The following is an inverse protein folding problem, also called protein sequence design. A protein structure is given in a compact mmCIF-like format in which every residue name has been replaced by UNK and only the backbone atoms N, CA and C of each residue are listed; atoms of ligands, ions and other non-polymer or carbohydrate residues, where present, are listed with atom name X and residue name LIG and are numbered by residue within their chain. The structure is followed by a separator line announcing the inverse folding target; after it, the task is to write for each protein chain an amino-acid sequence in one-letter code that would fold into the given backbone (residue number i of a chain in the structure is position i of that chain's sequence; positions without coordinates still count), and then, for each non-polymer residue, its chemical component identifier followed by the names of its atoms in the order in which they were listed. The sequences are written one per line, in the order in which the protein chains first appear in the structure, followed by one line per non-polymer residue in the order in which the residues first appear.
data_IF_654822092842
#
_entry.id   IF_654822092842
#
_cell.length_a   1.000
_cell.length_b   1.000
_cell.length_c   1.000
_cell.angle_alpha   90.00
_cell.angle_beta   90.00
_cell.angle_gamma   90.00
#
_symmetry.space_group_name_H-M   'P 1'
#
loop_
_entity.id
_entity.type
_entity.pdbx_description
1 polymer ?
#
# COMPACT_ATOMS: atom_id res chain seq x y z
N UNK A 1 -9.09 -5.71 14.28
CA UNK A 1 -7.79 -4.64 13.72
C UNK A 1 -7.92 -4.80 12.59
N UNK A 2 -8.10 -3.48 11.57
CA UNK A 2 -8.53 -3.23 10.41
C UNK A 2 -7.59 -2.63 9.37
N UNK A 3 -7.54 -2.65 8.29
CA UNK A 3 -6.43 -2.19 7.49
C UNK A 3 -6.45 -0.85 7.68
N UNK A 4 -7.35 0.57 8.11
CA UNK A 4 -7.49 1.87 8.19
C UNK A 4 -6.82 1.89 9.62
N UNK A 5 -6.71 1.06 10.87
CA UNK A 5 -5.89 0.78 11.87
C UNK A 5 -4.02 0.80 11.47
N UNK A 6 -3.71 0.28 10.98
CA UNK A 6 -2.64 0.00 10.90
C UNK A 6 -1.59 0.59 9.39
N UNK A 7 -2.62 1.25 8.31
CA UNK A 7 -2.42 1.95 7.29
C UNK A 7 -1.81 3.06 7.67
N UNK A 8 -0.47 3.46 6.93
CA UNK A 8 0.58 4.78 6.85
C UNK A 8 -0.56 5.23 6.33
N UNK A 9 -1.08 6.69 6.51
CA UNK A 9 -1.76 8.03 6.39
C UNK A 9 -0.92 8.68 5.07
N UNK A 10 0.28 9.07 5.57
CA UNK A 10 1.15 10.00 4.62
C UNK A 10 1.07 8.58 2.86
N UNK A 11 0.69 8.78 1.96
CA UNK A 11 1.03 8.35 0.73
C UNK A 11 2.11 9.13 0.39
N UNK A 12 2.57 8.13 -0.77
CA UNK A 12 3.75 8.66 -1.46
C UNK A 12 3.12 8.55 -2.61
N UNK A 13 2.74 9.55 -3.31
CA UNK A 13 1.57 9.77 -4.74
C UNK A 13 1.96 10.68 -5.43
N UNK A 14 1.47 10.56 -6.90
CA UNK A 14 1.49 11.26 -8.06
C UNK A 14 0.90 11.24 -8.77
N UNK A 15 0.55 11.71 -9.55
CA UNK A 15 -0.90 12.17 -10.73
C UNK A 15 -0.48 11.45 -11.80
N UNK A 16 -1.04 10.41 -12.54
CA UNK A 16 -1.11 9.73 -13.51
C UNK A 16 -0.59 10.85 -15.01
N UNK A 17 -0.87 12.14 -15.22
CA UNK A 17 -0.22 13.01 -16.34
C UNK A 17 0.92 13.11 -15.84
N UNK A 18 1.66 13.25 -14.60
CA UNK A 18 3.00 13.10 -14.62
C UNK A 18 4.21 12.79 -15.15
N UNK A 19 5.24 13.16 -15.61
CA UNK A 19 6.36 12.24 -16.36
C UNK A 19 6.98 11.11 -15.69
N UNK A 20 7.44 10.13 -16.18
CA UNK A 20 7.97 9.30 -16.25
C UNK A 20 9.78 9.69 -15.16
N UNK A 21 10.13 11.05 -15.61
CA UNK A 21 11.09 11.44 -14.87
C UNK A 21 10.50 12.07 -13.60
N UNK A 22 9.61 12.65 -13.79
CA UNK A 22 9.08 13.06 -12.27
C UNK A 22 8.65 12.09 -11.26
N UNK A 23 8.33 10.99 -11.72
CA UNK A 23 8.26 9.52 -11.21
C UNK A 23 9.48 9.00 -10.34
N UNK A 24 10.50 9.24 -11.07
CA UNK A 24 11.65 8.75 -10.57
C UNK A 24 12.51 9.79 -9.64
N UNK A 25 11.81 10.81 -10.00
CA UNK A 25 12.42 12.31 -8.82
C UNK A 25 11.79 12.15 -7.56
N UNK A 26 10.57 11.62 -7.62
CA UNK A 26 9.45 11.12 -6.37
C UNK A 26 9.71 10.32 -5.52
N UNK A 27 10.56 9.34 -6.09
CA UNK A 27 10.98 8.47 -5.62
C UNK A 27 12.46 8.47 -4.95
N UNK A 28 12.82 9.05 -5.36
CA UNK A 28 14.36 9.39 -5.21
C UNK A 28 14.29 9.94 -3.71
N UNK A 29 13.90 11.11 -4.18
CA UNK A 29 13.62 11.99 -2.98
C UNK A 29 12.70 11.85 -1.62
N UNK A 30 12.06 10.57 -1.81
CA UNK A 30 11.51 10.35 -0.60
C UNK A 30 11.76 8.45 -0.29
N UNK A 31 12.66 8.20 -1.01
CA UNK A 31 13.80 7.22 -0.78
C UNK A 31 12.70 5.75 -1.14
N UNK A 32 11.81 5.61 -1.87
CA UNK A 32 10.73 4.38 -2.05
C UNK A 32 11.17 4.15 -3.65
N UNK A 33 10.72 3.07 -3.75
CA UNK A 33 11.18 2.10 -4.99
C UNK A 33 9.75 1.61 -5.86
N UNK A 34 8.49 2.76 -5.38
CA UNK A 34 7.00 2.11 -5.46
C UNK A 34 6.17 3.50 -5.26
N UNK A 35 5.51 4.25 -6.21
CA UNK A 35 4.62 5.48 -6.10
C UNK A 35 3.20 4.41 -6.27
N UNK A 36 2.28 5.49 -5.75
CA UNK A 36 0.22 4.86 -5.92
C UNK A 36 0.48 6.21 -6.78
N UNK A 37 -0.19 6.02 -8.23
CA UNK A 37 -0.49 7.10 -9.03
C UNK A 37 -2.09 7.13 -8.86
N UNK A 38 -2.02 8.58 -9.28
CA UNK A 38 -3.69 8.73 -8.85
C UNK A 38 -4.33 9.16 -9.90
N UNK A 39 -5.40 9.43 -10.02
CA UNK A 39 -6.69 10.24 -11.12
C UNK A 39 -7.27 10.89 -10.22
N UNK A 40 -7.82 11.65 -10.16
CA UNK A 40 -8.73 12.96 -9.66
C UNK A 40 -10.27 12.41 -10.36
N UNK A 41 -11.63 12.19 -9.13
CA UNK A 41 -12.99 12.09 -9.54
C UNK A 41 -13.24 13.33 -8.74
N UNK A 42 -13.71 14.34 -9.12
CA UNK A 42 -13.81 15.43 -8.50
C UNK A 42 -12.44 16.11 -7.66
N UNK A 43 -12.84 16.52 -6.15
CA UNK A 43 -11.52 16.89 -5.36
C UNK A 43 -11.00 15.98 -4.87
N UNK A 44 -11.45 14.72 -5.16
CA UNK A 44 -10.67 12.86 -4.37
C UNK A 44 -9.85 12.64 -5.63
N UNK A 45 -9.00 12.29 -4.58
CA UNK A 45 -7.71 11.48 -5.64
C UNK A 45 -7.72 9.69 -5.41
N UNK A 46 -8.10 9.14 -6.63
CA UNK A 46 -8.27 7.64 -6.95
C UNK A 46 -7.03 7.24 -6.94
N UNK A 47 -6.73 5.88 -6.66
CA UNK A 47 -5.32 5.39 -7.00
C UNK A 47 -6.27 4.75 -8.28
N UNK A 48 -5.16 4.91 -9.58
CA UNK A 48 -5.37 4.26 -10.52
C UNK A 48 -4.30 3.17 -11.65
N UNK A 49 -3.22 3.21 -10.46
CA UNK A 49 -1.91 2.58 -10.77
C UNK A 49 -1.13 2.59 -9.93
N UNK A 50 -0.20 1.50 -10.19
CA UNK A 50 1.14 1.22 -9.32
C UNK A 50 2.24 1.36 -10.16
N UNK A 51 3.14 2.22 -10.35
CA UNK A 51 4.54 2.59 -10.90
C UNK A 51 5.73 2.41 -9.66
N UNK A 52 6.76 1.23 -9.90
CA UNK A 52 7.72 0.81 -9.56
C UNK A 52 9.00 1.37 -10.43
N UNK A 53 10.13 1.77 -10.00
CA UNK A 53 11.07 1.97 -10.31
C UNK A 53 11.86 1.43 -11.34
N UNK A 54 11.62 -0.34 -11.48
CA UNK A 54 11.77 -1.26 -12.44
C UNK A 54 11.13 -0.91 -13.48
N UNK A 55 9.53 -0.27 -13.51
CA UNK A 55 8.99 -0.46 -14.82
C UNK A 55 9.10 1.09 -15.44
N UNK A 56 9.80 2.29 -15.03
CA UNK A 56 10.30 3.18 -15.52
C UNK A 56 11.89 3.00 -15.98
N UNK A 57 12.47 2.31 -15.29
CA UNK A 57 14.01 1.68 -15.87
C UNK A 57 13.49 0.79 -17.06
N UNK A 58 12.86 -0.08 -17.18
CA UNK A 58 12.22 -0.70 -18.17
C UNK A 58 11.70 -0.01 -19.78
N UNK A 59 10.95 0.92 -19.52
CA UNK A 59 10.45 1.81 -20.14
C UNK A 59 11.62 3.05 -20.76
N UNK A 60 12.28 3.39 -19.87
CA UNK A 60 13.10 4.20 -20.77
C UNK A 60 14.41 3.77 -21.08
N UNK A 61 15.52 2.32 -20.33
CA UNK A 61 16.27 1.95 -20.64
C UNK A 61 16.29 0.69 -21.93
N UNK A 62 15.03 0.05 -21.89
CA UNK A 62 14.97 -1.05 -22.24
C UNK A 62 14.18 -0.75 -23.96
N UNK A 63 12.93 -0.10 -23.67
CA UNK A 63 11.99 0.23 -24.52
C UNK A 63 12.41 1.46 -25.10
N UNK A 64 13.27 2.37 -24.71
CA UNK A 64 13.87 3.85 -25.33
C UNK A 64 12.79 4.62 -25.32
N UNK A 65 11.84 5.06 -24.15
CA UNK A 65 11.02 5.52 -24.00
C UNK A 65 11.57 6.93 -23.93
N UNK A 66 11.10 7.92 -24.21
CA UNK A 66 11.53 9.83 -23.28
C UNK A 66 11.04 9.79 -22.29
N UNK A 67 11.74 9.92 -21.06
CA UNK A 67 11.03 9.83 -19.95
C UNK A 67 10.32 11.30 -19.39
N UNK A 68 10.91 12.50 -20.21
CA UNK A 68 10.05 13.62 -20.01
C UNK A 68 8.29 13.73 -21.26
N UNK A 69 8.51 13.07 -21.72
CA UNK A 69 7.43 12.96 -23.10
C UNK A 69 6.33 11.75 -22.65
N UNK A 70 7.11 10.90 -21.56
CA UNK A 70 6.42 9.68 -21.26
C UNK A 70 5.16 9.92 -20.08
N UNK A 71 3.94 9.87 -19.94
CA UNK A 71 3.12 10.14 -18.86
C UNK A 71 3.46 8.60 -18.00
N UNK A 72 3.11 9.07 -16.62
CA UNK A 72 3.07 7.72 -15.79
C UNK A 72 1.72 6.62 -16.05
N UNK A 73 0.67 7.38 -16.72
CA UNK A 73 -0.50 6.14 -17.08
C UNK A 73 -0.24 5.40 -18.29
N UNK A 74 0.97 5.64 -19.28
CA UNK A 74 1.23 4.67 -20.24
C UNK A 74 2.21 4.06 -19.59
N UNK A 75 2.44 3.69 -18.43
CA UNK A 75 3.87 2.88 -17.73
C UNK A 75 2.95 1.52 -16.64
N UNK A 76 2.28 2.88 -15.66
CA UNK A 76 1.95 1.79 -14.82
C UNK A 76 1.17 0.42 -14.89
N UNK A 77 1.39 -0.17 -13.82
CA UNK A 77 0.68 -1.41 -13.37
C UNK A 77 -0.66 -1.06 -13.32
N UNK A 78 -2.20 -1.64 -14.17
CA UNK A 78 -3.31 -1.05 -14.09
C UNK A 78 -4.15 -2.38 -14.13
N UNK A 79 -5.54 -2.56 -13.85
CA UNK A 79 -5.78 -2.08 -12.64
C UNK A 79 -5.44 -1.94 -11.16
N UNK A 80 -5.07 -0.65 -10.24
CA UNK A 80 -4.52 -0.81 -9.23
C UNK A 80 -5.03 -1.92 -8.10
N UNK A 81 -4.30 -2.85 -7.23
CA UNK A 81 -4.83 -3.78 -6.55
C UNK A 81 -4.86 -2.99 -4.96
N UNK A 82 -6.11 -2.81 -4.73
CA UNK A 82 -6.31 -2.18 -3.47
C UNK A 82 -7.13 -2.64 -2.75
N UNK A 83 -6.69 -2.54 -1.08
CA UNK A 83 -7.66 -2.83 0.37
C UNK A 83 -8.63 -1.66 0.12
N UNK A 84 -9.74 -2.16 0.89
CA UNK A 84 -10.47 -1.41 1.84
C UNK A 84 -10.54 -0.89 3.71
N UNK A 85 -10.45 0.41 3.61
CA UNK A 85 -10.29 0.47 5.29
C UNK A 85 -10.60 -0.13 6.25
N UNK A 86 -11.53 -1.05 5.71
CA UNK A 86 -12.55 -1.77 6.95
C UNK A 86 -11.89 -3.34 6.50
N UNK A 87 -11.12 -3.53 5.37
CA UNK A 87 -10.21 -5.05 5.74
C UNK A 87 -10.05 -5.57 7.16
N UNK A 88 -10.29 -7.03 7.14
CA UNK A 88 -9.82 -7.11 8.25
C UNK A 88 -8.23 -8.01 7.81
N UNK A 89 -6.75 -8.10 9.30
CA UNK A 89 -5.81 -8.41 8.83
C UNK A 89 -6.01 -9.97 7.87
N UNK A 90 -7.02 -10.74 8.09
CA UNK A 90 -7.09 -12.43 7.46
C UNK A 90 -7.35 -11.67 5.95
N UNK A 91 -8.15 -10.47 5.47
CA UNK A 91 -8.63 -10.36 4.47
C UNK A 91 -7.29 -9.95 3.44
N UNK A 92 -6.60 -8.73 4.07
CA UNK A 92 -5.35 -8.43 3.77
C UNK A 92 -4.38 -9.08 3.61
N UNK A 93 -3.98 -10.13 4.35
CA UNK A 93 -3.03 -11.01 3.95
C UNK A 93 -3.31 -12.34 2.69
N UNK A 94 -4.94 -12.37 2.67
CA UNK A 94 -5.49 -13.00 1.54
C UNK A 94 -5.19 -12.28 0.29
N UNK A 95 -5.39 -10.92 -0.07
CA UNK A 95 -5.07 -9.76 -0.83
C UNK A 95 -3.31 -9.57 -1.43
N UNK A 96 -2.95 -9.82 -0.38
CA UNK A 96 -0.88 -9.65 -0.51
C UNK A 96 -0.90 -11.23 -0.94
N UNK A 97 -1.36 -12.33 -0.58
CA UNK A 97 -0.83 -13.53 -0.70
C UNK A 97 -1.19 -13.74 -2.76
N UNK A 98 -2.70 -13.24 -2.77
CA UNK A 98 -3.53 -13.69 -4.26
C UNK A 98 -2.36 -12.49 -5.34
N UNK A 99 -2.05 -11.75 -5.15
CA UNK A 99 -1.38 -10.31 -5.91
C UNK A 99 -0.16 -10.34 -5.96
N UNK A 100 0.93 -10.88 -5.26
CA UNK A 100 2.14 -11.21 -4.76
C UNK A 100 2.84 -9.52 -4.69
N UNK A 101 2.13 -8.58 -4.44
CA UNK A 101 2.14 -7.08 -3.87
C UNK A 101 2.69 -7.46 -2.74
N UNK A 102 3.75 -6.30 -1.88
CA UNK A 102 4.39 -6.17 -0.59
C UNK A 102 3.66 -5.06 0.07
N UNK A 103 3.18 -4.18 -1.03
CA UNK A 103 2.14 -2.76 -0.33
C UNK A 103 0.72 -2.63 -1.29
N UNK A 104 -0.15 -2.20 -0.53
CA UNK A 104 -1.38 -1.99 -1.28
C UNK A 104 -1.71 -0.48 -0.99
N UNK A 105 -2.59 0.17 -1.83
CA UNK A 105 -3.37 1.86 -1.48
C UNK A 105 -4.80 1.47 -0.53
N UNK A 106 -5.13 1.94 0.23
CA UNK A 106 -6.17 1.81 0.91
C UNK A 106 -6.90 2.91 0.56
N UNK A 107 -8.21 2.63 0.27
CA UNK A 107 -9.28 3.35 -0.18
C UNK A 107 -10.26 3.37 0.96
N UNK A 108 -11.15 4.23 0.69
CA UNK A 108 -12.23 4.03 1.67
C UNK A 108 -13.64 3.83 0.72
N UNK A 109 -14.74 3.89 1.21
CA UNK A 109 -16.01 3.64 0.12
C UNK A 109 -16.20 3.78 -0.69
N UNK A 110 -15.64 5.10 -0.65
CA UNK A 110 -15.72 5.86 -2.15
C UNK A 110 -14.88 5.36 -3.39
N UNK A 111 -13.54 4.67 -2.88
CA UNK A 111 -12.51 4.18 -3.84
C UNK A 111 -11.77 5.60 -3.46
N UNK A 112 -11.87 6.58 -3.05
CA UNK A 112 -10.69 7.57 -2.28
C UNK A 112 -9.59 6.78 -1.48
N UNK A 113 -8.56 7.58 -2.14
CA UNK A 113 -7.08 7.00 -1.39
C UNK A 113 -7.22 7.77 0.11
N UNK A 114 -7.07 6.78 0.84
CA UNK A 114 -6.82 7.09 2.65
C UNK A 114 -5.42 6.33 3.13
N UNK A 115 -4.51 5.47 2.43
CA UNK A 115 -3.82 5.12 3.04
C UNK A 115 -2.95 3.97 2.13
N UNK A 116 -1.97 3.78 2.84
CA UNK A 116 -0.81 2.65 2.16
C UNK A 116 -1.00 1.47 3.19
N UNK A 117 -0.98 0.43 3.05
CA UNK A 117 -0.18 -0.83 3.91
C UNK A 117 0.28 -1.54 3.10
N UNK A 118 1.35 -2.53 3.96
CA UNK A 118 2.16 -2.93 3.84
C UNK A 118 2.38 -4.45 4.04
N UNK A 119 3.41 -5.52 3.96
CA UNK A 119 3.24 -6.81 4.17
C UNK A 119 3.87 -6.25 5.34
N UNK A 120 4.87 -5.29 5.77
CA UNK A 120 5.40 -5.29 7.37
C UNK A 120 4.61 -4.40 8.25
N UNK A 121 4.17 -4.32 7.81
CA UNK A 121 2.78 -3.43 8.89
C UNK A 121 1.92 -4.58 9.23
N UNK A 122 1.22 -5.41 8.50
CA UNK A 122 0.67 -6.79 8.87
C UNK A 122 0.98 -7.42 9.81
N UNK A 123 2.65 -7.81 9.48
CA UNK A 123 3.42 -9.15 10.03
C UNK A 123 3.99 -8.04 11.95
N UNK A 124 4.22 -6.65 11.66
CA UNK A 124 3.99 -5.53 12.90
C UNK A 124 2.47 -5.88 13.89
N UNK A 125 2.00 -5.67 12.93
CA UNK A 125 0.47 -5.87 14.03
C UNK A 125 0.17 -7.56 14.15
N UNK A 126 0.42 -8.21 13.66
CA UNK A 126 0.25 -9.49 14.18
C UNK A 126 1.29 -9.81 15.30
N UNK A 127 2.41 -9.12 15.73
CA UNK A 127 3.17 -9.51 16.92
C UNK A 127 2.83 -8.87 18.04
N UNK A 128 2.47 -7.64 17.27
CA UNK A 128 1.65 -6.98 18.51
C UNK A 128 0.38 -7.42 19.26
N UNK A 129 -0.74 -8.37 18.41
CA UNK A 129 -1.65 -9.14 18.49
C UNK A 129 -0.94 -10.68 19.38
N UNK A 130 0.08 -10.79 19.43
CA UNK A 130 0.40 -12.09 19.98
C UNK A 130 0.83 -11.73 21.51
N UNK A 131 1.69 -10.61 21.13
CA UNK A 131 2.28 -9.71 22.69
C UNK A 131 1.21 -9.33 23.65
N UNK A 132 -0.47 -9.10 23.02
CA UNK A 132 -1.31 -9.09 23.76
C UNK A 132 -1.87 -9.88 24.31
N UNK A 133 -1.87 -11.10 23.46
CA UNK A 133 -2.20 -12.46 24.06
C UNK A 133 -1.25 -13.05 25.20
N UNK A 134 -0.11 -12.71 25.08
CA UNK A 134 0.91 -13.50 26.08
C UNK A 134 0.46 -12.53 27.92
N UNK A 135 0.45 -11.33 27.55
CA UNK A 135 -0.07 -10.44 28.40
C UNK A 135 -0.82 -10.91 29.14
N UNK A 136 -2.24 -10.88 28.59
CA UNK A 136 -3.60 -11.57 28.94
C UNK A 136 -3.54 -13.04 29.81
N UNK A 137 -2.26 -13.97 29.20
CA UNK A 137 -2.18 -15.07 29.86
C UNK A 137 -1.18 -15.31 31.39
N UNK A 138 -0.20 -13.65 31.31
CA UNK A 138 0.50 -13.64 31.99
C UNK A 138 -0.15 -13.12 33.44
N UNK A 139 -0.86 -11.93 33.57
CA UNK A 139 -1.78 -10.94 33.68
C UNK A 139 -2.48 -11.90 34.77
N UNK A 140 -3.10 -12.43 34.79
CA UNK A 140 -4.26 -13.40 35.66
C UNK A 140 -4.23 -15.09 35.74
N UNK A 141 -2.87 -15.77 36.23
CA UNK A 141 -2.80 -16.98 36.41
C UNK A 141 -4.17 -17.86 36.88
N UNK A 142 -4.61 -17.28 37.96
CA UNK A 142 -5.28 -17.53 38.51
C UNK A 142 -7.08 -17.46 38.35
N UNK A 143 -7.48 -16.48 37.34
CA UNK A 143 -8.51 -16.95 36.59
C UNK A 143 -8.29 -18.33 35.50
N UNK A 144 -7.38 -18.13 34.51
CA UNK A 144 -6.85 -19.21 33.75
C UNK A 144 -7.25 -21.24 34.87
N UNK A 145 -6.92 -20.60 36.00
CA UNK A 145 -6.45 -22.02 36.88
C UNK A 145 -8.46 -22.41 37.24
N UNK A 146 -9.50 -21.07 37.49
CA UNK A 146 -10.18 -21.09 37.66
C UNK A 146 -11.76 -21.48 36.40
N UNK A 147 -10.89 -21.50 35.27
CA UNK A 147 -11.43 -21.59 34.15
C UNK A 147 -11.26 -22.96 33.13
N UNK A 148 -10.60 -23.92 34.42
CA UNK A 148 -10.44 -25.30 34.00
C UNK A 148 -11.20 -26.28 34.91
#
# INVERSE_FOLDING_TARGET
MLARDIATHRVIQADAAQSLREAARIMYRHQVSCLVVVGSRGQEKVPVGMLAIRDVATAVLLEGKDPDATPMSAVMARPPVVAREDCTLAELIAILRGSGLRRLPVVDASGGLVGIVSADDVIAAMAELMEDLAHALIVDPQLDHAAR
#
